data_IF_065594786757
#
_entry.id   IF_065594786757
#
_cell.length_a   1.000
_cell.length_b   1.000
_cell.length_c   1.000
_cell.angle_alpha   90.00
_cell.angle_beta   90.00
_cell.angle_gamma   90.00
#
_symmetry.space_group_name_H-M   'P 1'
#
loop_
_entity.id
_entity.type
_entity.pdbx_description
1 polymer ?
#
# COMPACT_ATOMS: atom_id res chain seq x y z
N UNK A 1 -15.37 21.05 16.64
CA UNK A 1 -16.80 20.41 16.25
C UNK A 1 -17.50 21.58 15.61
N UNK A 2 -18.76 20.91 14.79
CA UNK A 2 -19.43 22.19 14.26
C UNK A 2 -18.63 23.23 12.52
N UNK A 3 -17.44 22.71 12.27
CA UNK A 3 -16.46 23.58 11.21
C UNK A 3 -15.92 22.51 9.94
N UNK A 4 -15.71 21.83 10.44
CA UNK A 4 -14.80 20.59 9.83
C UNK A 4 -15.30 19.24 10.34
N UNK A 5 -15.76 18.16 9.55
CA UNK A 5 -15.98 17.14 9.01
C UNK A 5 -14.95 16.09 8.16
N UNK A 6 -14.28 14.91 8.82
CA UNK A 6 -13.53 14.59 8.23
C UNK A 6 -14.17 13.09 7.82
N UNK A 7 -14.11 13.25 5.99
CA UNK A 7 -14.44 11.68 5.48
C UNK A 7 -13.74 11.58 5.29
N UNK A 8 -13.26 10.36 5.46
CA UNK A 8 -11.87 9.39 5.19
C UNK A 8 -12.32 7.95 4.62
N UNK A 9 -11.31 7.78 3.46
CA UNK A 9 -11.29 6.51 2.41
C UNK A 9 -10.02 5.70 3.32
N UNK A 10 -9.68 6.09 4.25
CA UNK A 10 -8.44 5.47 5.43
C UNK A 10 -8.33 5.86 6.12
N UNK A 11 -8.48 5.44 7.42
CA UNK A 11 -8.37 5.67 8.91
C UNK A 11 -7.06 5.85 9.42
N UNK A 12 -6.53 6.62 9.54
CA UNK A 12 -4.91 6.78 10.31
C UNK A 12 -5.39 7.02 11.70
N UNK A 13 -4.42 6.85 12.54
CA UNK A 13 -3.34 7.44 13.98
C UNK A 13 -4.47 8.87 14.52
N UNK A 14 -4.63 9.71 13.49
CA UNK A 14 -5.19 10.85 14.36
C UNK A 14 -6.83 11.00 13.86
N UNK A 15 -7.16 10.39 12.98
CA UNK A 15 -8.69 10.27 12.19
C UNK A 15 -9.14 8.88 13.25
N UNK A 16 -8.36 7.84 13.27
CA UNK A 16 -9.74 6.97 14.18
C UNK A 16 -10.10 6.83 15.79
N UNK A 17 -9.86 8.15 17.14
CA UNK A 17 -10.49 8.52 17.44
C UNK A 17 -11.79 8.92 17.08
N UNK A 18 -12.12 9.95 16.45
CA UNK A 18 -13.24 10.68 15.36
C UNK A 18 -13.76 9.85 14.66
N UNK A 19 -13.63 9.38 14.14
CA UNK A 19 -14.19 7.93 13.09
C UNK A 19 -15.40 7.26 14.09
N UNK A 20 -14.38 6.75 15.55
CA UNK A 20 -14.60 5.45 16.52
C UNK A 20 -16.11 6.17 17.74
N UNK A 21 -15.61 7.84 17.48
CA UNK A 21 -16.48 8.62 18.23
C UNK A 21 -17.99 9.07 17.31
N UNK A 22 -17.75 8.84 16.19
CA UNK A 22 -19.02 9.15 15.46
C UNK A 22 -18.89 10.96 14.64
N UNK A 23 -17.71 11.36 15.04
CA UNK A 23 -17.37 12.65 14.85
C UNK A 23 -16.68 13.38 13.25
N UNK A 24 -16.48 12.04 12.69
CA UNK A 24 -15.92 11.73 11.73
C UNK A 24 -16.60 10.52 10.97
N UNK A 25 -16.65 10.36 9.13
CA UNK A 25 -17.18 9.36 8.60
C UNK A 25 -16.28 9.05 7.95
N UNK A 26 -16.43 7.07 8.28
CA UNK A 26 -15.49 6.39 7.60
C UNK A 26 -16.13 5.80 6.19
N UNK A 27 -15.76 5.50 5.03
CA UNK A 27 -16.13 5.41 3.39
C UNK A 27 -15.78 4.27 3.53
N UNK A 28 -15.70 3.10 2.90
CA UNK A 28 -15.70 1.91 3.14
C UNK A 28 -14.87 2.02 1.15
N UNK A 29 -14.02 1.98 0.44
CA UNK A 29 -13.67 1.71 -0.69
C UNK A 29 -12.30 1.60 -0.97
N UNK A 30 -12.38 0.64 -2.10
CA UNK A 30 -11.13 0.30 -2.90
C UNK A 30 -9.93 1.31 -3.11
N UNK A 31 -8.90 1.49 -2.91
CA UNK A 31 -8.19 2.58 -3.32
C UNK A 31 -8.47 2.63 -4.61
N UNK A 32 -8.17 1.63 -6.02
CA UNK A 32 -8.23 1.72 -7.28
C UNK A 32 -9.65 2.64 -7.50
N UNK A 33 -10.53 2.52 -7.09
CA UNK A 33 -12.28 3.18 -6.99
C UNK A 33 -12.09 4.47 -6.93
N UNK A 34 -11.39 4.99 -5.81
CA UNK A 34 -11.52 6.48 -5.47
C UNK A 34 -11.33 7.27 -6.59
N UNK A 35 -10.05 7.51 -7.60
CA UNK A 35 -10.21 8.39 -8.89
C UNK A 35 -11.28 8.17 -9.45
N UNK A 36 -11.59 6.73 -9.50
CA UNK A 36 -13.38 6.87 -10.47
C UNK A 36 -14.34 7.69 -9.90
N UNK A 37 -14.59 7.86 -8.01
CA UNK A 37 -15.36 8.10 -7.83
C UNK A 37 -15.05 9.87 -8.36
N UNK A 38 -14.23 10.54 -8.21
CA UNK A 38 -13.73 12.05 -8.54
C UNK A 38 -14.32 11.79 -9.95
N UNK A 39 -13.14 11.15 -10.86
CA UNK A 39 -14.02 11.51 -12.29
C UNK A 39 -15.30 11.88 -12.47
N UNK A 40 -15.94 10.40 -11.93
CA UNK A 40 -17.30 10.22 -12.23
C UNK A 40 -18.60 11.60 -11.48
N UNK A 41 -17.79 12.44 -10.91
CA UNK A 41 -18.38 13.06 -10.10
C UNK A 41 -19.12 12.75 -9.02
N UNK A 42 -19.61 11.48 -9.03
CA UNK A 42 -20.17 10.74 -8.10
C UNK A 42 -19.55 11.29 -6.23
N UNK A 43 -18.86 11.48 -6.06
CA UNK A 43 -18.10 12.47 -5.18
C UNK A 43 -17.43 14.01 -5.55
N UNK A 44 -18.21 14.80 -5.59
CA UNK A 44 -17.79 16.02 -5.95
C UNK A 44 -16.96 16.69 -4.56
N UNK A 45 -15.53 17.05 -5.40
CA UNK A 45 -14.61 18.24 -4.83
C UNK A 45 -14.75 19.56 -5.11
N UNK A 46 -15.26 20.88 -4.57
CA UNK A 46 -14.77 21.76 -4.58
C UNK A 46 -12.99 22.40 -4.13
N UNK A 47 -12.51 21.78 -3.50
CA UNK A 47 -10.99 22.23 -3.35
C UNK A 47 -10.08 21.08 -3.13
N UNK A 48 -9.12 20.84 -3.89
CA UNK A 48 -8.10 20.13 -3.64
C UNK A 48 -6.92 20.89 -2.80
N UNK A 49 -6.61 20.45 -1.69
CA UNK A 49 -5.68 21.41 -0.99
C UNK A 49 -3.73 20.09 -0.99
N UNK A 50 -2.83 20.16 -1.82
CA UNK A 50 -1.90 19.29 -2.06
C UNK A 50 -0.50 20.23 -1.53
N UNK A 51 0.50 19.12 -1.33
CA UNK A 51 1.97 20.09 -0.82
C UNK A 51 2.88 19.39 -2.49
N UNK A 52 3.79 20.09 -3.29
CA UNK A 52 4.32 19.85 -4.71
C UNK A 52 5.96 20.52 -4.53
N UNK A 53 6.61 19.35 -5.44
CA UNK A 53 7.86 20.13 -5.25
C UNK A 53 7.97 21.70 -5.96
N UNK A 54 9.28 22.87 -6.31
CA UNK A 54 8.89 23.64 -6.91
C UNK A 54 8.74 23.74 -8.73
N UNK A 55 8.58 24.78 -9.27
CA UNK A 55 8.54 24.43 -10.36
C UNK A 55 9.61 24.20 -11.62
N UNK A 56 10.08 23.86 -12.29
CA UNK A 56 10.77 23.13 -13.35
C UNK A 56 10.60 24.73 -14.20
N UNK A 57 11.59 24.58 -15.42
CA UNK A 57 12.12 25.57 -16.03
C UNK A 57 10.73 25.53 -17.47
N UNK A 58 9.96 24.38 -16.77
CA UNK A 58 8.66 24.34 -17.70
C UNK A 58 7.12 24.86 -16.94
N UNK A 59 7.42 25.27 -15.66
CA UNK A 59 6.38 25.35 -15.20
C UNK A 59 5.95 24.38 -14.53
N UNK A 60 6.48 23.27 -14.74
CA UNK A 60 5.78 22.14 -13.67
C UNK A 60 6.51 21.96 -12.48
N UNK A 61 5.42 21.46 -11.73
CA UNK A 61 5.40 21.02 -10.34
C UNK A 61 5.43 19.67 -9.87
N UNK A 62 6.10 18.63 -9.26
CA UNK A 62 5.92 17.06 -9.15
C UNK A 62 4.82 17.11 -7.58
N UNK A 63 3.99 16.36 -7.93
CA UNK A 63 3.43 15.72 -6.43
C UNK A 63 4.30 15.35 -5.65
N UNK A 64 5.46 14.83 -5.88
CA UNK A 64 6.71 13.79 -5.10
C UNK A 64 5.96 12.64 -4.70
N UNK A 65 5.92 12.62 -3.44
CA UNK A 65 5.94 11.02 -3.01
C UNK A 65 4.39 10.59 -2.94
N UNK A 66 3.32 11.50 -3.14
CA UNK A 66 2.02 10.81 -3.69
C UNK A 66 1.48 11.75 -4.48
N UNK A 67 1.51 9.87 -5.50
CA UNK A 67 0.39 10.35 -6.40
C UNK A 67 -1.13 9.95 -6.27
N UNK A 68 -1.11 8.51 -5.76
CA UNK A 68 -2.63 8.13 -5.06
C UNK A 68 -3.76 8.56 -6.43
N UNK A 69 -4.78 9.34 -5.19
CA UNK A 69 -5.96 9.66 -5.84
C UNK A 69 -5.63 10.88 -6.22
N UNK A 70 -4.17 11.48 -5.67
CA UNK A 70 -4.67 13.19 -5.64
C UNK A 70 -4.66 13.86 -6.87
N UNK A 71 -4.06 13.19 -8.07
CA UNK A 71 -3.93 13.38 -9.48
C UNK A 71 -5.57 13.29 -10.30
N UNK A 72 -6.09 12.30 -10.11
CA UNK A 72 -7.97 12.54 -9.97
C UNK A 72 -8.67 13.39 -9.04
N UNK A 73 -8.07 13.95 -8.16
CA UNK A 73 -8.74 14.97 -7.19
C UNK A 73 -8.50 16.03 -7.96
N UNK A 74 -7.24 16.43 -8.71
CA UNK A 74 -6.82 17.46 -8.71
C UNK A 74 -7.53 17.60 -10.71
N UNK A 75 -8.05 16.51 -11.11
CA UNK A 75 -8.69 16.54 -12.39
C UNK A 75 -10.40 16.74 -12.38
N UNK A 76 -10.85 16.85 -10.61
CA UNK A 76 -12.09 17.28 -10.72
C UNK A 76 -12.58 17.75 -9.72
N UNK A 77 -11.23 18.68 -8.80
CA UNK A 77 -11.33 20.24 -8.18
C UNK A 77 -11.86 20.96 -8.81
N UNK A 78 -12.70 21.74 -8.31
CA UNK A 78 -12.68 23.39 -8.86
C UNK A 78 -11.57 24.12 -8.64
N UNK A 79 -11.05 23.99 -7.38
CA UNK A 79 -10.42 24.73 -7.51
C UNK A 79 -9.19 23.75 -6.78
N UNK A 80 -7.28 24.21 -6.85
CA UNK A 80 -6.30 23.55 -6.06
C UNK A 80 -5.66 24.91 -5.66
N UNK A 81 -5.24 24.60 -4.34
CA UNK A 81 -4.50 25.13 -3.52
C UNK A 81 -3.40 24.29 -3.44
N UNK A 82 -1.96 24.78 -3.60
CA UNK A 82 -0.79 24.16 -3.45
C UNK A 82 0.19 25.13 -2.39
N UNK A 83 0.51 24.26 -1.95
CA UNK A 83 1.64 24.26 -0.79
C UNK A 83 3.16 23.95 -1.79
N UNK A 84 3.94 24.84 -2.41
CA UNK A 84 5.07 24.67 -2.63
C UNK A 84 6.43 24.30 -1.61
N UNK A 85 7.32 22.85 -2.20
CA UNK A 85 8.02 22.65 -0.51
C UNK A 85 8.99 22.23 -1.51
N UNK A 86 9.70 23.01 -1.14
CA UNK A 86 11.54 22.89 -2.00
C UNK A 86 11.94 21.58 -1.40
N UNK A 87 11.45 20.85 -0.26
CA UNK A 87 11.96 19.56 0.38
C UNK A 87 11.32 18.32 -0.33
N UNK A 88 10.28 18.51 -1.21
CA UNK A 88 9.58 17.69 -1.86
C UNK A 88 10.25 17.44 -3.03
N UNK A 89 10.49 15.46 -3.30
CA UNK A 89 11.33 15.04 -4.28
C UNK A 89 10.17 14.95 -5.41
N UNK A 90 10.90 15.54 -6.65
CA UNK A 90 10.99 15.61 -8.08
C UNK A 90 10.33 14.18 -8.52
N UNK A 91 9.35 13.15 -7.87
CA UNK A 91 9.25 12.21 -8.68
C UNK A 91 8.98 11.72 -9.92
N UNK A 92 9.16 10.76 -11.02
CA UNK A 92 8.61 10.67 -11.85
C UNK A 92 7.36 10.22 -12.54
N UNK A 93 6.50 9.92 -13.20
CA UNK A 93 5.43 9.84 -13.82
C UNK A 93 3.83 10.47 -13.95
N UNK A 94 2.80 10.14 -13.41
CA UNK A 94 1.85 10.80 -13.45
C UNK A 94 1.74 11.58 -12.46
N UNK A 95 3.12 12.26 -11.89
CA UNK A 95 3.16 13.21 -10.54
C UNK A 95 3.05 15.01 -11.21
N UNK A 96 3.24 15.53 -12.23
CA UNK A 96 3.39 16.34 -12.46
C UNK A 96 2.22 17.39 -13.08
N UNK A 97 2.09 18.30 -12.15
CA UNK A 97 1.24 19.15 -12.57
C UNK A 97 1.63 20.86 -13.03
N UNK A 98 1.05 21.54 -13.53
CA UNK A 98 1.38 22.85 -14.13
C UNK A 98 0.76 23.96 -12.69
N UNK A 99 2.08 24.55 -12.65
CA UNK A 99 1.54 26.12 -11.88
C UNK A 99 0.68 26.50 -12.12
N UNK A 100 -0.10 26.85 -13.89
CA UNK A 100 -1.44 27.43 -14.34
C UNK A 100 -2.72 26.96 -13.16
N UNK A 101 -2.71 25.80 -13.46
CA UNK A 101 -3.67 25.07 -12.60
C UNK A 101 -4.02 25.30 -11.43
N UNK A 102 -2.51 25.90 -10.61
CA UNK A 102 -3.43 26.60 -9.19
C UNK A 102 -4.11 27.78 -9.03
N UNK A 103 -5.25 27.45 -8.23
CA UNK A 103 -6.06 29.11 -8.14
C UNK A 103 -5.30 29.69 -7.03
N UNK A 104 -4.35 29.25 -6.29
CA UNK A 104 -3.56 29.81 -5.64
C UNK A 104 -2.65 29.19 -4.81
N UNK A 105 -1.50 29.43 -4.62
CA UNK A 105 -0.08 28.58 -3.67
C UNK A 105 0.33 29.59 -2.91
N UNK A 106 1.26 28.81 -2.14
CA UNK A 106 2.56 29.43 -0.99
C UNK A 106 3.62 28.87 -1.16
N UNK A 107 4.43 29.67 -1.26
CA UNK A 107 6.11 28.96 -0.63
C UNK A 107 6.17 28.48 0.20
N UNK A 108 6.70 27.40 0.63
CA UNK A 108 7.05 26.98 1.98
C UNK A 108 7.15 25.97 2.66
N UNK A 109 8.84 26.63 2.73
CA UNK A 109 9.83 24.90 3.35
C UNK A 109 9.14 24.53 4.28
N UNK A 110 8.85 22.95 4.64
CA UNK A 110 8.80 22.74 5.69
C UNK A 110 9.33 20.75 5.41
N UNK A 111 9.51 20.54 6.67
CA UNK A 111 10.21 19.11 6.59
C UNK A 111 8.76 17.82 6.26
N UNK A 112 8.92 17.31 5.54
CA UNK A 112 8.29 15.94 4.90
C UNK A 112 8.34 14.87 6.05
N UNK A 113 7.19 14.57 6.50
CA UNK A 113 6.98 13.50 7.93
C UNK A 113 7.49 12.07 6.88
N UNK A 114 8.93 11.76 7.96
CA UNK A 114 9.52 10.54 7.99
C UNK A 114 8.89 9.47 8.62
N UNK A 115 8.96 8.24 7.80
CA UNK A 115 8.60 6.89 8.49
C UNK A 115 10.27 6.22 8.71
N UNK A 116 10.37 6.18 9.76
CA UNK A 116 11.34 5.21 9.80
C UNK A 116 11.12 3.73 10.13
N UNK A 117 12.19 2.84 9.84
CA UNK A 117 12.06 1.41 9.66
C UNK A 117 11.56 0.78 10.50
N UNK A 118 10.84 -0.10 10.69
CA UNK A 118 10.34 -0.63 12.64
C UNK A 118 11.30 -2.21 12.66
N UNK A 119 11.39 -1.83 14.10
CA UNK A 119 12.35 -2.12 14.94
C UNK A 119 11.50 -3.69 14.85
N UNK A 120 12.67 -5.04 14.56
CA UNK A 120 12.78 -6.39 14.10
C UNK A 120 12.42 -6.95 15.55
N UNK A 121 11.63 -7.94 15.82
CA UNK A 121 11.65 -8.57 16.77
C UNK A 121 11.60 -10.44 16.47
N UNK A 122 11.47 -11.37 17.42
CA UNK A 122 11.69 -12.50 16.76
C UNK A 122 10.44 -13.30 16.39
N UNK A 123 9.31 -12.70 16.53
CA UNK A 123 7.85 -12.90 15.57
C UNK A 123 8.01 -12.42 14.64
N UNK A 124 8.36 -11.19 14.33
CA UNK A 124 8.63 -10.53 12.89
C UNK A 124 9.47 -10.97 11.87
N UNK A 125 10.95 -11.17 12.75
CA UNK A 125 11.91 -11.92 11.64
C UNK A 125 11.65 -13.50 11.40
N UNK A 126 10.99 -14.28 12.18
CA UNK A 126 10.43 -15.59 11.86
C UNK A 126 9.47 -15.69 10.63
N UNK A 127 8.33 -14.54 10.66
CA UNK A 127 7.30 -15.00 9.72
C UNK A 127 7.97 -13.74 8.14
N UNK A 128 8.77 -13.26 8.45
CA UNK A 128 9.51 -12.25 7.65
C UNK A 128 10.51 -13.80 7.01
N UNK A 129 10.81 -14.91 7.61
CA UNK A 129 12.14 -15.87 6.98
C UNK A 129 11.15 -17.03 6.49
N UNK A 130 9.63 -16.94 6.88
CA UNK A 130 8.30 -18.50 6.07
C UNK A 130 7.78 -17.56 5.17
N UNK A 131 7.78 -15.72 4.83
CA UNK A 131 7.12 -15.42 3.43
C UNK A 131 8.44 -15.07 3.02
N UNK A 132 9.47 -15.44 3.00
CA UNK A 132 10.66 -15.01 1.97
C UNK A 132 11.00 -16.73 1.45
N UNK A 133 10.44 -17.85 2.12
CA UNK A 133 10.69 -18.49 1.61
C UNK A 133 10.08 -19.27 0.59
N UNK A 134 8.59 -18.23 0.12
CA UNK A 134 7.56 -18.28 -0.85
C UNK A 134 8.16 -17.40 -1.93
N UNK A 135 9.16 -16.49 -2.02
CA UNK A 135 9.34 -15.47 -2.79
C UNK A 135 10.78 -16.11 -3.57
N UNK A 136 10.14 -16.57 -5.14
CA UNK A 136 11.19 -16.63 -6.32
C UNK A 136 11.96 -15.96 -6.89
N UNK A 137 13.23 -16.16 -7.64
CA UNK A 137 13.62 -15.20 -8.23
C UNK A 137 13.08 -14.74 -9.84
N UNK A 138 13.09 -13.99 -9.83
CA UNK A 138 11.95 -13.29 -11.15
C UNK A 138 10.86 -12.51 -10.48
N UNK A 139 10.35 -12.98 -9.03
CA UNK A 139 9.03 -12.38 -8.71
C UNK A 139 8.90 -10.78 -8.79
N UNK A 140 7.36 -10.22 -9.53
CA UNK A 140 7.46 -9.16 -8.64
C UNK A 140 6.64 -8.59 -7.69
N UNK A 141 7.19 -8.26 -6.64
CA UNK A 141 6.63 -7.89 -5.26
C UNK A 141 5.36 -6.66 -5.47
N UNK A 142 4.67 -7.11 -4.69
CA UNK A 142 4.26 -5.95 -3.72
C UNK A 142 4.03 -5.89 -2.49
N UNK A 143 4.38 -5.16 -1.35
CA UNK A 143 4.60 -5.13 -0.22
C UNK A 143 4.40 -3.39 0.30
N UNK A 144 3.00 -3.80 1.71
CA UNK A 144 3.56 -2.62 2.58
C UNK A 144 4.79 -1.97 3.16
N UNK A 145 4.38 -1.38 4.38
CA UNK A 145 5.19 -1.15 5.18
C UNK A 145 5.45 -1.39 6.59
N UNK A 146 6.42 -1.34 7.33
CA UNK A 146 6.25 -2.11 8.64
C UNK A 146 7.10 -3.72 8.79
N UNK A 147 7.23 -3.70 9.87
CA UNK A 147 7.84 -5.01 10.05
C UNK A 147 8.13 -6.02 9.62
N UNK A 148 6.68 -6.60 9.32
CA UNK A 148 7.05 -7.99 8.50
C UNK A 148 7.24 -7.72 6.93
N UNK A 149 6.62 -6.59 6.32
CA UNK A 149 7.62 -6.18 5.27
C UNK A 149 8.61 -5.90 5.08
N UNK A 150 9.51 -5.72 6.33
CA UNK A 150 11.05 -4.67 6.53
C UNK A 150 11.65 -6.54 7.40
N UNK A 151 11.51 -7.67 7.52
CA UNK A 151 11.80 -8.25 7.72
C UNK A 151 11.95 -9.68 6.57
N UNK A 152 10.84 -9.29 5.91
CA UNK A 152 10.70 -10.42 4.71
C UNK A 152 11.68 -10.10 3.65
N UNK A 153 11.73 -8.44 3.74
CA UNK A 153 13.31 -7.89 2.60
C UNK A 153 14.49 -8.37 2.97
N UNK A 154 14.68 -7.96 4.59
CA UNK A 154 16.28 -8.16 4.97
C UNK A 154 16.78 -10.33 4.63
N UNK A 155 15.44 -10.48 4.49
CA UNK A 155 15.99 -12.02 4.18
C UNK A 155 15.85 -12.61 2.54
N UNK A 156 15.48 -11.50 1.72
CA UNK A 156 15.73 -11.61 0.32
C UNK A 156 16.69 -11.03 -0.29
N UNK A 157 18.09 -11.23 0.24
CA UNK A 157 19.29 -10.92 0.30
C UNK A 157 19.49 -11.94 -1.29
N UNK A 158 19.26 -13.07 -1.21
CA UNK A 158 20.17 -14.17 -2.21
C UNK A 158 19.19 -14.31 -3.53
N UNK A 159 17.78 -13.64 -3.73
CA UNK A 159 17.18 -13.56 -4.68
C UNK A 159 17.65 -13.14 -5.89
N UNK A 160 17.30 -13.06 -7.05
CA UNK A 160 17.62 -12.95 -8.19
C UNK A 160 16.73 -11.91 -9.15
N UNK A 161 17.04 -10.80 -9.78
CA UNK A 161 15.84 -10.32 -10.50
C UNK A 161 14.55 -10.05 -10.28
N UNK A 162 14.35 -9.70 -9.11
CA UNK A 162 13.06 -9.59 -8.52
C UNK A 162 12.78 -7.95 -9.37
N UNK A 163 11.47 -7.87 -9.28
CA UNK A 163 10.72 -6.64 -9.66
C UNK A 163 9.78 -6.13 -8.95
N UNK A 164 9.54 -4.43 -8.87
CA UNK A 164 8.63 -3.98 -8.03
C UNK A 164 7.33 -3.50 -8.60
N UNK A 165 6.38 -3.88 -8.16
CA UNK A 165 5.03 -3.23 -8.62
C UNK A 165 3.98 -3.45 -7.42
N UNK A 166 4.24 -2.27 -6.95
CA UNK A 166 3.42 -1.65 -5.28
C UNK A 166 2.44 -0.80 -6.12
N UNK A 167 1.76 -0.95 -4.29
CA UNK A 167 1.18 0.66 -3.84
C UNK A 167 1.72 1.31 -3.46
N UNK A 168 2.65 0.81 -2.40
CA UNK A 168 4.27 1.69 -2.13
C UNK A 168 5.18 0.87 -1.71
N UNK A 169 6.13 2.01 -1.10
CA UNK A 169 7.39 0.95 -0.64
C UNK A 169 7.74 1.72 0.56
N UNK A 170 8.94 1.59 0.86
CA UNK A 170 10.00 1.94 1.85
C UNK A 170 11.55 1.83 2.00
N UNK A 171 12.11 2.14 2.94
CA UNK A 171 13.80 1.86 2.89
C UNK A 171 14.42 0.41 2.48
N UNK A 172 13.17 -0.17 3.11
CA UNK A 172 14.20 -1.77 2.97
C UNK A 172 14.24 -1.95 1.64
N UNK A 173 13.90 -1.64 0.69
CA UNK A 173 14.28 -2.03 -0.68
C UNK A 173 15.36 -1.55 -1.26
N UNK A 174 15.93 -0.60 -0.30
CA UNK A 174 17.29 0.09 -0.84
C UNK A 174 18.13 -0.66 -0.50
N UNK A 175 18.48 -1.20 0.36
CA UNK A 175 19.92 -1.79 0.37
C UNK A 175 19.91 -3.22 -0.78
N UNK A 176 18.81 -3.76 -1.00
CA UNK A 176 18.47 -4.76 -2.17
C UNK A 176 18.97 -4.06 -3.46
N UNK A 177 17.85 -2.93 -3.89
CA UNK A 177 18.30 -2.33 -5.00
C UNK A 177 19.95 -2.21 -5.71
N UNK A 178 20.88 -1.62 -3.97
CA UNK A 178 22.35 -1.44 -4.58
C UNK A 178 22.88 -2.91 -4.56
N UNK A 179 22.49 -3.89 -4.24
CA UNK A 179 22.86 -5.32 -4.21
C UNK A 179 22.75 -5.80 -5.61
N UNK A 180 21.70 -4.85 -6.74
CA UNK A 180 21.14 -5.36 -7.75
C UNK A 180 19.78 -6.91 -7.50
N UNK A 181 19.60 -7.42 -6.63
CA UNK A 181 18.55 -8.16 -6.29
C UNK A 181 17.02 -7.72 -6.77
N UNK A 182 16.73 -6.45 -6.66
CA UNK A 182 15.72 -5.75 -7.63
C UNK A 182 16.20 -5.29 -9.21
N UNK A 183 15.73 -5.69 -10.23
CA UNK A 183 16.17 -5.39 -11.93
C UNK A 183 15.28 -4.89 -12.45
N UNK A 184 14.00 -5.22 -12.18
CA UNK A 184 12.63 -5.19 -12.62
C UNK A 184 12.46 -5.73 -13.91
N UNK A 185 13.48 -6.16 -14.54
CA UNK A 185 13.97 -6.78 -15.77
C UNK A 185 13.02 -7.74 -16.34
N UNK A 186 12.08 -8.61 -15.69
CA UNK A 186 11.73 -9.57 -15.53
C UNK A 186 9.94 -9.61 -15.88
N UNK A 187 9.76 -8.14 -15.14
CA UNK A 187 8.06 -7.20 -15.50
C UNK A 187 7.92 -7.03 -16.59
N UNK A 188 6.63 -7.00 -17.25
CA UNK A 188 5.99 -7.06 -18.79
C UNK A 188 5.48 -5.67 -18.52
N UNK A 189 5.10 -4.93 -17.79
CA UNK A 189 4.66 -3.78 -17.40
C UNK A 189 5.38 -2.74 -16.90
N UNK A 190 6.13 -1.76 -17.24
CA UNK A 190 7.48 -0.92 -17.27
C UNK A 190 8.58 -2.09 -17.09
N UNK A 191 9.00 -2.49 -17.77
CA UNK A 191 10.38 -3.28 -17.57
C UNK A 191 11.31 -1.97 -17.21
N UNK A 192 12.26 -2.68 -16.45
CA UNK A 192 13.56 -1.85 -15.90
C UNK A 192 13.19 -0.70 -14.76
N UNK A 193 11.82 -0.75 -14.75
CA UNK A 193 11.63 0.37 -13.85
C UNK A 193 10.73 -0.17 -12.22
N UNK A 194 10.72 0.75 -11.21
CA UNK A 194 10.18 0.53 -10.19
C UNK A 194 8.82 1.17 -10.30
N UNK A 195 7.63 0.63 -9.67
CA UNK A 195 6.40 1.16 -10.04
C UNK A 195 5.40 0.66 -8.88
N UNK A 196 4.97 2.70 -8.54
CA UNK A 196 4.09 2.75 -7.17
C UNK A 196 3.05 3.67 -6.99
N UNK A 197 2.62 4.37 -6.14
CA UNK A 197 1.53 5.23 -6.42
C UNK A 197 1.85 6.18 -5.44
N UNK A 198 2.67 5.56 -4.21
CA UNK A 198 3.02 6.57 -3.68
C UNK A 198 4.24 6.18 -2.68
N UNK A 199 5.40 6.17 -1.82
CA UNK A 199 6.56 6.21 -0.73
C UNK A 199 6.46 6.96 0.16
N UNK A 200 6.75 5.71 1.34
CA UNK A 200 7.24 6.96 2.54
C UNK A 200 8.12 6.34 3.29
N UNK A 201 9.09 6.52 4.16
CA UNK A 201 10.24 6.39 4.50
C UNK A 201 11.15 7.63 5.25
N UNK A 202 12.35 7.15 5.27
CA UNK A 202 13.68 7.98 5.76
C UNK A 202 13.56 8.95 4.78
N UNK A 203 14.85 10.49 5.02
CA UNK A 203 15.01 11.11 3.70
C UNK A 203 15.54 9.90 2.74
N UNK A 204 16.83 9.22 3.10
CA UNK A 204 17.54 8.53 2.15
C UNK A 204 16.37 7.76 0.78
N UNK A 205 15.18 7.55 1.28
CA UNK A 205 14.44 7.12 0.64
C UNK A 205 13.61 8.52 -0.47
N UNK A 206 13.19 9.56 -0.04
CA UNK A 206 12.82 10.66 -0.55
C UNK A 206 14.23 11.03 -1.33
N UNK A 207 15.44 10.94 -1.40
CA UNK A 207 16.57 11.16 -2.17
C UNK A 207 16.72 10.63 -3.02
N UNK A 208 16.40 9.21 -3.01
CA UNK A 208 16.54 8.14 -4.03
C UNK A 208 15.16 8.05 -4.93
N UNK A 209 14.21 8.53 -4.60
CA UNK A 209 13.22 8.74 -5.55
C UNK A 209 13.32 10.38 -6.32
N UNK A 210 13.97 11.02 -5.66
CA UNK A 210 13.85 12.70 -6.30
C UNK A 210 14.80 12.60 -7.84
N UNK A 211 14.21 12.85 -8.74
CA UNK A 211 14.30 12.97 -10.24
C UNK A 211 14.97 11.44 -10.73
N UNK A 212 14.90 10.71 -9.75
CA UNK A 212 14.96 9.72 -10.82
C UNK A 212 13.91 8.18 -11.65
N UNK A 213 15.02 8.44 -12.95
CA UNK A 213 13.79 7.85 -14.18
C UNK A 213 13.76 6.59 -13.99
N UNK A 214 14.18 5.90 -12.88
CA UNK A 214 14.02 4.16 -12.56
C UNK A 214 12.99 4.13 -11.88
N UNK A 215 12.28 5.03 -11.02
CA UNK A 215 11.01 5.35 -10.18
C UNK A 215 10.09 6.36 -10.60
N UNK A 216 8.86 5.43 -10.97
CA UNK A 216 7.42 6.01 -11.70
C UNK A 216 6.28 5.51 -10.43
N UNK A 217 5.97 7.01 -10.06
CA UNK A 217 4.49 7.09 -9.11
C UNK A 217 3.94 7.27 -10.54
N UNK A 218 2.56 6.71 -10.53
CA UNK A 218 1.23 6.64 -11.06
C UNK A 218 0.05 6.77 -10.52
N UNK A 219 -1.03 6.93 -11.13
CA UNK A 219 -2.21 7.09 -10.67
C UNK A 219 -2.65 5.37 -10.18
N UNK A 220 -3.43 5.64 -8.72
CA UNK A 220 -4.14 4.28 -8.38
C UNK A 220 -4.91 3.45 -8.97
N UNK A 221 -5.30 4.08 -9.81
CA UNK A 221 -6.26 3.62 -10.45
C UNK A 221 -5.85 2.82 -11.42
N UNK A 222 -4.62 3.20 -11.72
CA UNK A 222 -3.64 1.97 -12.67
C UNK A 222 -2.59 0.82 -11.66
N UNK A 223 -1.92 1.24 -11.03
CA UNK A 223 -1.32 0.50 -9.51
C UNK A 223 -1.80 -0.45 -9.00
N UNK A 224 -3.20 -0.58 -8.67
CA UNK A 224 -4.05 -1.36 -8.15
C UNK A 224 -4.97 -1.54 -8.77
N UNK A 225 -4.88 -1.55 -10.50
CA UNK A 225 -5.43 -2.13 -11.30
C UNK A 225 -5.59 -3.54 -11.28
N UNK A 226 -6.20 -4.69 -10.86
CA UNK A 226 -5.94 -5.82 -11.54
C UNK A 226 -6.34 -6.75 -12.96
N UNK A 227 -6.06 -5.71 -13.64
CA UNK A 227 -6.09 -5.84 -15.60
C UNK A 227 -4.73 -5.13 -15.32
N UNK A 228 -3.83 -4.68 -14.69
CA UNK A 228 -2.93 -4.27 -15.28
C UNK A 228 -1.68 -4.88 -14.12
N UNK A 229 -2.02 -5.62 -12.91
CA UNK A 229 -0.88 -6.05 -11.64
C UNK A 229 -0.69 -7.37 -12.61
N UNK A 230 -2.08 -8.03 -13.22
CA UNK A 230 -1.74 -9.48 -13.47
C UNK A 230 -1.14 -9.35 -14.62
N UNK A 231 -0.55 -8.57 -15.46
CA UNK A 231 0.18 -8.68 -16.50
C UNK A 231 1.72 -8.92 -16.24
N UNK A 232 2.27 -8.59 -15.21
CA UNK A 232 3.37 -9.08 -14.83
C UNK A 232 3.34 -10.60 -14.21
N UNK A 233 4.02 -11.23 -15.04
CA UNK A 233 4.06 -12.92 -14.03
C UNK A 233 4.73 -12.93 -13.10
N UNK A 234 4.65 -13.68 -12.23
CA UNK A 234 5.09 -13.98 -10.81
C UNK A 234 4.64 -12.95 -9.93
N UNK A 235 3.58 -12.90 -10.21
CA UNK A 235 3.19 -11.04 -9.31
C UNK A 235 3.19 -12.11 -7.78
N UNK A 236 4.30 -11.51 -6.67
CA UNK A 236 3.91 -11.73 -5.47
C UNK A 236 3.70 -10.80 -4.05
N UNK A 237 1.90 -10.67 -3.70
CA UNK A 237 1.54 -9.94 -2.59
C UNK A 237 1.62 -9.81 -1.83
N UNK A 238 2.12 -9.39 -0.89
CA UNK A 238 2.28 -9.36 0.59
C UNK A 238 1.85 -8.27 1.52
N UNK A 239 0.91 -8.63 1.91
CA UNK A 239 -0.02 -8.16 3.22
C UNK A 239 -0.23 -8.58 4.62
N UNK A 240 -0.93 -7.61 5.43
CA UNK A 240 -1.00 -8.06 6.44
C UNK A 240 -2.42 -8.36 7.09
N UNK A 241 -3.35 -8.35 7.86
CA UNK A 241 -4.31 -8.68 8.73
C UNK A 241 -4.58 -8.60 9.74
N UNK A 242 -5.49 -7.77 10.44
CA UNK A 242 -5.96 -7.70 12.14
C UNK A 242 -6.21 -9.12 12.76
N UNK A 243 -6.75 -9.82 12.23
CA UNK A 243 -7.80 -11.08 12.42
C UNK A 243 -8.28 -12.28 11.02
N UNK A 244 -7.92 -13.47 11.13
CA UNK A 244 -8.47 -14.52 10.19
C UNK A 244 -9.11 -15.46 11.02
N UNK A 245 -10.23 -15.94 10.61
CA UNK A 245 -10.96 -16.90 10.94
C UNK A 245 -10.63 -18.25 10.19
N UNK A 246 -11.01 -19.56 11.07
CA UNK A 246 -10.45 -20.72 11.10
C UNK A 246 -11.15 -21.22 9.20
N UNK A 247 -12.33 -20.40 8.55
CA UNK A 247 -12.63 -20.41 7.31
C UNK A 247 -12.16 -19.82 6.12
N UNK A 248 -10.66 -18.90 7.05
CA UNK A 248 -9.79 -17.86 5.71
C UNK A 248 -10.24 -16.58 5.29
N UNK A 249 -11.60 -16.63 5.67
CA UNK A 249 -11.84 -14.84 6.38
C UNK A 249 -10.67 -13.79 7.14
N UNK A 250 -10.83 -12.50 6.12
CA UNK A 250 -9.74 -11.74 6.58
C UNK A 250 -10.14 -10.24 6.96
N UNK A 251 -9.80 -10.11 8.44
CA UNK A 251 -10.00 -8.82 8.90
C UNK A 251 -8.98 -8.08 8.77
N UNK A 252 -8.62 -6.82 8.02
CA UNK A 252 -7.48 -6.23 7.93
C UNK A 252 -7.93 -4.98 8.44
N UNK A 253 -8.89 -4.32 8.10
CA UNK A 253 -9.47 -3.05 8.60
C UNK A 253 -10.45 -2.22 10.16
N UNK A 254 -10.77 -3.64 10.67
CA UNK A 254 -11.52 -3.19 11.79
C UNK A 254 -10.99 -3.95 13.16
N UNK A 255 -11.72 -4.14 14.34
CA UNK A 255 -11.55 -4.74 15.36
C UNK A 255 -13.04 -4.42 15.56
N UNK A 256 -13.61 -5.84 15.86
CA UNK A 256 -14.93 -6.31 15.39
C UNK A 256 -15.51 -4.78 14.90
N UNK A 257 -16.48 -3.84 15.25
CA UNK A 257 -16.76 -2.35 15.33
C UNK A 257 -16.57 -1.16 15.11
N UNK A 258 -15.34 -1.53 15.68
CA UNK A 258 -14.38 -0.13 15.66
C UNK A 258 -13.04 -0.11 14.67
N UNK A 259 -13.13 0.89 13.73
CA UNK A 259 -12.66 0.70 12.46
C UNK A 259 -11.18 1.16 12.57
N UNK A 260 -10.38 0.67 12.07
CA UNK A 260 -8.49 0.99 12.74
C UNK A 260 -8.01 1.59 11.90
N UNK A 261 -8.25 0.97 10.65
CA UNK A 261 -7.24 1.28 9.40
C UNK A 261 -8.96 2.03 7.94
N UNK A 262 -8.76 0.91 6.78
CA UNK A 262 -9.27 1.02 5.81
C UNK A 262 -9.03 -0.36 5.20
N UNK A 263 -10.06 -0.63 3.95
CA UNK A 263 -9.81 -1.59 2.47
C UNK A 263 -8.32 -1.03 2.12
N UNK A 264 -8.19 -0.34 1.55
CA UNK A 264 -6.94 -0.03 0.96
C UNK A 264 -7.02 -0.68 -0.54
N UNK A 265 -5.83 -1.13 -1.19
CA UNK A 265 -5.34 -2.24 -2.28
C UNK A 265 -5.13 -3.66 -2.20
N UNK A 266 -5.43 -3.80 -0.73
CA UNK A 266 -5.19 -5.17 -0.67
C UNK A 266 -5.55 -6.27 -0.80
N UNK A 267 -6.99 -6.19 -1.25
CA UNK A 267 -7.98 -7.26 -1.98
C UNK A 267 -7.23 -6.90 -3.56
N UNK A 268 -7.28 -5.98 -4.13
CA UNK A 268 -6.75 -5.81 -5.60
C UNK A 268 -5.59 -6.68 -6.01
N UNK A 269 -4.67 -6.22 -5.17
CA UNK A 269 -3.21 -7.19 -5.20
C UNK A 269 -3.32 -8.62 -4.48
N UNK A 270 -4.08 -9.20 -3.91
CA UNK A 270 -4.82 -10.75 -3.83
C UNK A 270 -5.20 -11.00 -5.07
N UNK A 271 -5.92 -10.59 -5.63
CA UNK A 271 -6.84 -10.76 -7.02
C UNK A 271 -5.67 -10.93 -8.19
N UNK A 272 -5.07 -9.50 -8.18
CA UNK A 272 -4.43 -8.99 -9.51
C UNK A 272 -3.22 -10.17 -9.38
N UNK A 273 -2.48 -10.78 -8.13
CA UNK A 273 -1.56 -11.69 -8.08
C UNK A 273 -2.07 -13.05 -8.77
N UNK A 274 -3.67 -13.38 -7.74
CA UNK A 274 -4.58 -14.70 -8.57
C UNK A 274 -4.33 -15.22 -9.55
N UNK A 275 -4.53 -13.68 -10.37
CA UNK A 275 -4.84 -13.80 -11.85
C UNK A 275 -3.61 -13.51 -12.70
N UNK A 276 -2.49 -13.56 -12.12
CA UNK A 276 -1.06 -13.52 -12.77
C UNK A 276 -0.45 -14.87 -12.90
N UNK A 277 0.00 -15.72 -13.82
CA UNK A 277 0.96 -16.45 -14.41
C UNK A 277 1.81 -16.64 -13.12
N UNK A 278 1.71 -17.36 -12.60
CA UNK A 278 2.93 -18.09 -11.37
C UNK A 278 2.44 -17.37 -10.00
N UNK A 279 1.42 -16.01 -9.93
CA UNK A 279 1.47 -15.62 -9.24
C UNK A 279 1.11 -15.96 -7.76
N UNK A 280 1.18 -15.44 -6.78
CA UNK A 280 1.28 -15.78 -5.18
C UNK A 280 0.71 -14.33 -4.45
N UNK A 281 -0.46 -15.04 -3.23
CA UNK A 281 -0.72 -13.56 -2.25
C UNK A 281 -0.28 -14.60 -0.97
N UNK A 282 0.10 -13.76 0.14
CA UNK A 282 0.19 -13.82 1.31
C UNK A 282 0.03 -12.54 2.18
N UNK A 283 -1.23 -13.09 3.27
CA UNK A 283 -1.62 -12.60 4.58
C UNK A 283 -0.65 -12.68 5.11
N UNK A 284 0.01 -12.54 5.86
CA UNK A 284 0.93 -12.25 7.06
C UNK A 284 1.09 -11.44 8.13
N UNK A 285 1.13 -12.34 9.52
CA UNK A 285 0.57 -11.80 10.25
C UNK A 285 0.89 -12.30 11.78
N UNK A 286 1.12 -11.76 12.89
CA UNK A 286 1.38 -12.62 14.58
C UNK A 286 -0.12 -13.67 14.67
N UNK A 287 0.64 -14.90 15.19
CA UNK A 287 -0.46 -15.59 15.15
C UNK A 287 -1.00 -14.93 16.65
N UNK A 288 -0.87 -14.43 17.59
CA UNK A 288 -1.28 -13.31 18.58
C UNK A 288 -1.56 -11.77 18.45
N UNK A 289 -2.39 -10.92 19.57
CA UNK A 289 -2.28 -9.91 19.92
C UNK A 289 -2.03 -9.48 21.42
N UNK A 290 -1.96 -8.14 21.90
CA UNK A 290 -2.42 -8.03 23.37
C UNK A 290 -1.76 -8.50 24.03
N UNK A 291 -0.05 -8.25 23.78
CA UNK A 291 0.68 -9.42 24.61
C UNK A 291 0.33 -10.82 24.96
N UNK A 292 -0.04 -11.20 23.69
CA UNK A 292 -0.48 -13.01 23.84
C UNK A 292 -1.73 -13.35 24.09
N UNK A 293 -2.55 -12.80 24.76
CA UNK A 293 -3.69 -12.51 25.01
C UNK A 293 -5.01 -13.06 24.48
N UNK A 294 -4.73 -12.25 23.25
CA UNK A 294 -5.43 -12.39 21.99
C UNK A 294 -5.04 -13.39 20.67
N UNK A 295 -6.03 -14.55 20.75
CA UNK A 295 -5.86 -15.13 19.08
C UNK A 295 -5.94 -14.29 17.86
N UNK A 296 -4.86 -14.16 16.80
CA UNK A 296 -5.49 -13.59 15.77
C UNK A 296 -5.70 -14.40 14.85
N UNK A 297 -5.48 -15.78 14.70
CA UNK A 297 -6.36 -16.88 14.12
C UNK A 297 -7.66 -17.25 15.32
N UNK A 298 -8.65 -16.87 14.84
CA UNK A 298 -9.80 -17.13 15.45
C UNK A 298 -11.23 -18.25 14.78
N UNK A 299 -11.96 -18.74 15.59
CA UNK A 299 -12.38 -19.58 15.12
C UNK A 299 -13.93 -18.77 14.53
N UNK A 300 -14.31 -17.65 15.07
CA UNK A 300 -14.79 -16.83 14.19
C UNK A 300 -14.42 -15.50 14.17
N UNK A 301 -14.58 -14.23 13.07
CA UNK A 301 -14.28 -13.21 13.06
C UNK A 301 -15.28 -12.35 14.31
N UNK A 302 -14.58 -11.62 14.70
CA UNK A 302 -15.64 -10.74 15.59
C UNK A 302 -16.46 -10.11 15.03
N UNK A 303 -17.90 -9.75 15.86
CA UNK A 303 -18.99 -8.98 15.67
C UNK A 303 -18.67 -8.08 14.65
N UNK A 304 -19.31 -8.02 13.63
CA UNK A 304 -18.95 -6.38 12.82
C UNK A 304 -17.68 -6.88 12.31
N UNK A 305 -16.41 -7.44 12.13
CA UNK A 305 -15.63 -7.02 11.66
C UNK A 305 -15.76 -7.04 10.33
N UNK A 306 -15.09 -6.23 9.41
CA UNK A 306 -15.12 -5.97 8.03
C UNK A 306 -13.97 -6.93 7.97
N UNK A 307 -14.65 -7.41 6.77
CA UNK A 307 -14.23 -8.23 5.63
C UNK A 307 -13.75 -7.86 4.56
N UNK A 308 -11.86 -7.88 4.77
CA UNK A 308 -11.35 -7.01 3.62
C UNK A 308 -11.06 -8.07 2.12
N UNK A 309 -10.55 -9.08 3.14
CA UNK A 309 -10.04 -10.21 2.22
C UNK A 309 -11.32 -11.43 2.08
N UNK A 310 -11.72 -12.05 1.40
CA UNK A 310 -13.46 -13.13 1.48
C UNK A 310 -12.78 -14.40 1.41
N UNK A 311 -13.23 -15.55 1.58
CA UNK A 311 -12.28 -17.25 1.58
C UNK A 311 -11.76 -17.29 0.36
N UNK A 312 -12.50 -17.45 -0.54
CA UNK A 312 -12.52 -17.59 -2.20
C UNK A 312 -11.14 -16.84 -2.44
N UNK A 313 -10.48 -15.68 -2.34
CA UNK A 313 -9.37 -14.71 -2.39
C UNK A 313 -8.01 -15.34 -1.50
N UNK A 314 -8.08 -15.80 -0.67
CA UNK A 314 -7.20 -15.98 0.36
C UNK A 314 -6.21 -17.45 -0.66
N UNK A 315 -4.95 -16.90 -0.39
CA UNK A 315 -4.00 -18.03 -1.04
C UNK A 315 -3.05 -18.93 0.41
N UNK A 316 -2.30 -17.95 0.72
CA UNK A 316 -1.48 -18.07 1.69
C UNK A 316 -1.95 -17.10 2.81
N UNK A 317 -1.61 -18.11 4.02
CA UNK A 317 -1.57 -17.23 5.59
C UNK A 317 -0.24 -17.62 6.35
N UNK A 318 -0.11 -16.80 6.72
CA UNK A 318 1.95 -16.83 7.61
C UNK A 318 1.66 -16.39 8.96
N UNK A 319 2.04 -17.45 9.43
CA UNK A 319 2.04 -16.84 11.24
C UNK A 319 3.86 -16.90 11.33
N UNK A 320 4.13 -16.56 13.05
CA UNK A 320 5.63 -17.30 12.86
C UNK A 320 5.53 -18.47 13.47
N UNK A 321 4.55 -19.35 13.10
CA UNK A 321 4.62 -21.16 13.18
C UNK A 321 4.64 -21.22 11.82
N UNK A 322 4.37 -20.67 10.87
CA UNK A 322 4.64 -21.41 9.26
C UNK A 322 3.72 -20.62 8.34
N UNK A 323 3.29 -21.50 7.30
CA UNK A 323 2.66 -21.49 5.97
C UNK A 323 1.64 -22.49 5.52
N UNK A 324 0.55 -21.92 6.09
CA UNK A 324 -0.68 -22.14 5.56
C UNK A 324 -1.60 -22.04 4.49
N UNK A 325 -1.26 -22.87 3.16
CA UNK A 325 -2.22 -22.65 1.74
C UNK A 325 -3.61 -23.16 1.60
N UNK A 326 -4.23 -21.71 1.50
CA UNK A 326 -5.68 -22.42 1.67
C UNK A 326 -6.35 -22.49 0.22
N UNK A 327 -5.28 -22.15 -0.91
CA UNK A 327 -6.55 -22.25 -2.36
C UNK A 327 -6.53 -23.48 -2.46
N UNK A 328 -7.83 -23.49 -2.97
CA UNK A 328 -8.97 -24.90 -2.97
C UNK A 328 -8.81 -25.74 -2.20
N UNK A 329 -9.14 -25.35 -1.08
CA UNK A 329 -9.20 -26.18 0.37
C UNK A 329 -10.59 -26.05 0.94
N UNK A 330 -10.88 -27.33 1.03
CA UNK A 330 -12.29 -27.50 2.03
C UNK A 330 -12.45 -26.86 3.56
N UNK A 331 -13.57 -26.68 3.77
CA UNK A 331 -13.47 -25.80 5.28
C UNK A 331 -12.77 -26.89 6.31
N UNK A 332 -12.46 -28.10 6.24
CA UNK A 332 -12.16 -28.98 7.59
C UNK A 332 -10.48 -28.75 7.09
N UNK A 333 -9.56 -28.67 5.77
CA UNK A 333 -8.88 -28.46 5.64
C UNK A 333 -7.97 -26.74 6.25
N UNK A 334 -8.87 -26.73 5.83
CA UNK A 334 -8.61 -24.89 6.23
C UNK A 334 -8.36 -24.74 7.62
N UNK A 335 -9.73 -25.25 8.26
CA UNK A 335 -9.23 -25.34 9.89
C UNK A 335 -7.82 -26.11 10.30
N UNK A 336 -7.30 -27.22 9.19
CA UNK A 336 -6.75 -28.00 10.09
C UNK A 336 -5.08 -27.52 9.39
N UNK A 337 -4.73 -26.36 8.95
CA UNK A 337 -3.47 -25.88 8.53
C UNK A 337 -2.79 -24.98 9.00
#
# INVERSE_FOLDING_TARGET
KGHLRQRVFFVGRPSRPAVNAGLADYVPAFLSEIPKLFRSGEQQLDTAIIQVSPPDKHGLCSLGISVEATIAALQSAKKIIAQINPNMPRTHGDSFVHLKDFAAYVELESPIPLHLPAAQDPITAQIGRHVASLVRDGDCLQMGIGAIPDATLACLGDRQHLGIHTEMFSDGVLPLLEKGVFTNRNKKKHPGKIVTTFAMGSQALYDFVDDNPEVVFLDVAYTNDTAVIRQNPQVMAINSALQVDLSGQVCADSLGTRIYSGVGGQMDFVRGAALSEGGRSVIALPATAAGGTLSRISSLLAPGAGVVTTRAHVHYVVTEYGVANLRARSLTERARS
#
